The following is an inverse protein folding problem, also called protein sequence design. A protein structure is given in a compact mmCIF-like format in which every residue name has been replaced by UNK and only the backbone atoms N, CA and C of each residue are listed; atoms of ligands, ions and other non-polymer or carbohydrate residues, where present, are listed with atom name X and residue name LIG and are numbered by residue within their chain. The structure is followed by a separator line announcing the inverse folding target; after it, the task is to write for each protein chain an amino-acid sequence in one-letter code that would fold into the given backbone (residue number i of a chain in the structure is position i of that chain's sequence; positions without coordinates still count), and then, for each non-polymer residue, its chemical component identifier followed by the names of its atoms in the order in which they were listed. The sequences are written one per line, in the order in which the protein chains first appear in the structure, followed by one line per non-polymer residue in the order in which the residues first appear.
data_IF_583452155284
#
_entry.id   IF_583452155284
#
_cell.length_a   1.000
_cell.length_b   1.000
_cell.length_c   1.000
_cell.angle_alpha   90.00
_cell.angle_beta   90.00
_cell.angle_gamma   90.00
#
_symmetry.space_group_name_H-M   'P 1'
#
loop_
_entity.id
_entity.type
_entity.pdbx_description
1 polymer ?
#
# COMPACT_ATOMS: atom_id res chain seq x y z
N UNK A 1 19.27 -56.07 -5.74
CA UNK A 1 18.06 -55.17 -6.45
C UNK A 1 17.65 -54.33 -5.01
N UNK A 2 18.24 -53.40 -4.97
CA UNK A 2 17.98 -52.44 -3.76
C UNK A 2 18.81 -51.42 -3.51
N UNK A 3 19.27 -50.63 -4.71
CA UNK A 3 20.51 -49.38 -4.24
C UNK A 3 19.65 -48.35 -5.21
N UNK A 4 18.74 -48.73 -6.35
CA UNK A 4 17.86 -47.39 -7.03
C UNK A 4 16.50 -47.14 -6.37
N UNK A 5 16.12 -47.46 -5.15
CA UNK A 5 15.11 -46.88 -4.62
C UNK A 5 15.63 -45.39 -3.23
N UNK A 6 16.68 -45.59 -2.95
CA UNK A 6 17.66 -44.34 -2.17
C UNK A 6 17.58 -43.30 -2.96
N UNK A 7 18.00 -43.11 -4.11
CA UNK A 7 18.61 -41.98 -4.99
C UNK A 7 16.96 -40.95 -5.05
N UNK A 8 15.84 -41.09 -4.86
CA UNK A 8 14.61 -40.43 -5.26
C UNK A 8 14.46 -39.79 -4.01
N UNK A 9 14.49 -40.15 -2.75
CA UNK A 9 14.31 -39.04 -1.22
C UNK A 9 15.37 -38.47 -1.10
N UNK A 10 16.67 -38.07 -1.93
CA UNK A 10 17.21 -36.81 -1.41
C UNK A 10 17.40 -35.77 -2.18
N UNK A 11 16.51 -35.72 -3.48
CA UNK A 11 16.32 -35.15 -4.07
C UNK A 11 15.03 -33.77 -3.80
N UNK A 12 14.24 -34.55 -2.89
CA UNK A 12 12.69 -33.50 -2.71
C UNK A 12 13.34 -32.83 -1.58
N UNK A 13 14.06 -33.03 -0.61
CA UNK A 13 14.34 -32.15 0.06
C UNK A 13 15.57 -31.05 0.22
N UNK A 14 15.85 -30.67 -1.62
CA UNK A 14 16.55 -29.81 -2.19
C UNK A 14 15.69 -28.54 -2.04
N UNK A 15 14.03 -28.75 -2.50
CA UNK A 15 13.27 -27.99 -2.69
C UNK A 15 12.43 -27.04 -1.91
N UNK A 16 12.82 -27.52 -0.41
CA UNK A 16 12.46 -27.00 0.84
C UNK A 16 13.20 -25.46 1.15
N UNK A 17 14.18 -24.91 0.43
CA UNK A 17 15.74 -24.57 0.78
C UNK A 17 15.73 -23.06 0.35
N UNK A 18 14.58 -22.74 -0.67
CA UNK A 18 14.32 -21.32 -0.84
C UNK A 18 13.31 -20.58 0.47
N UNK A 19 14.27 -19.87 1.85
CA UNK A 19 13.59 -19.77 2.99
C UNK A 19 12.44 -18.67 2.31
N UNK A 20 11.41 -18.78 1.84
CA UNK A 20 10.28 -17.73 1.47
C UNK A 20 9.63 -17.55 2.63
N UNK A 21 9.99 -17.08 3.57
CA UNK A 21 9.05 -16.39 4.42
C UNK A 21 7.69 -15.39 4.00
N UNK A 22 6.21 -15.90 3.97
CA UNK A 22 5.57 -14.59 3.56
C UNK A 22 5.44 -13.99 3.94
N UNK A 23 5.36 -12.25 3.49
CA UNK A 23 5.15 -11.31 4.41
C UNK A 23 3.93 -11.16 5.07
N UNK A 24 3.05 -12.38 4.36
CA UNK A 24 1.40 -12.23 4.83
C UNK A 24 0.94 -13.40 5.58
N UNK A 25 1.60 -13.91 5.93
CA UNK A 25 1.48 -15.72 6.96
C UNK A 25 0.75 -15.22 7.94
N UNK A 26 -0.57 -15.90 8.47
CA UNK A 26 -1.40 -15.70 9.20
C UNK A 26 -0.78 -16.23 10.44
N UNK A 27 0.38 -16.65 10.20
CA UNK A 27 0.88 -17.10 11.77
C UNK A 27 1.71 -16.19 12.09
N UNK A 28 1.08 -14.75 13.00
CA UNK A 28 1.58 -13.87 14.00
C UNK A 28 2.97 -13.42 14.44
N UNK A 29 3.72 -12.81 13.41
CA UNK A 29 4.38 -12.39 13.85
C UNK A 29 4.26 -10.85 14.29
N UNK A 30 5.37 -10.26 15.41
CA UNK A 30 5.41 -9.06 16.04
C UNK A 30 4.77 -8.05 14.98
N UNK A 31 4.50 -8.17 13.44
CA UNK A 31 4.63 -6.97 12.98
C UNK A 31 3.20 -6.49 13.16
N UNK A 32 1.93 -7.72 12.79
CA UNK A 32 1.04 -7.13 12.61
C UNK A 32 0.56 -6.82 13.91
N UNK A 33 0.89 -6.82 15.52
CA UNK A 33 0.66 -6.29 16.94
C UNK A 33 0.98 -4.47 16.75
N UNK A 34 2.31 -4.51 15.90
CA UNK A 34 2.81 -3.32 16.04
C UNK A 34 2.20 -2.75 15.01
N UNK A 35 1.48 -2.58 13.77
CA UNK A 35 0.58 -1.97 12.59
C UNK A 35 -0.22 -1.76 13.70
N UNK A 36 -1.32 -2.55 14.20
CA UNK A 36 -1.92 -2.35 15.43
C UNK A 36 -2.35 -0.77 15.96
N UNK A 37 -0.95 -0.40 16.12
CA UNK A 37 -0.88 0.69 17.62
C UNK A 37 -0.82 1.92 16.88
N UNK A 38 -0.87 2.14 15.30
CA UNK A 38 -0.78 3.12 14.55
C UNK A 38 -2.04 4.62 14.61
N UNK A 39 -1.85 5.27 15.06
CA UNK A 39 -3.02 6.09 15.09
C UNK A 39 -2.45 6.93 13.72
N UNK A 40 -3.59 6.94 12.57
CA UNK A 40 -3.59 7.69 11.12
C UNK A 40 -3.94 8.81 11.89
N UNK A 41 -3.37 10.01 11.30
CA UNK A 41 -3.36 11.48 11.65
C UNK A 41 -4.75 11.60 10.29
N UNK A 42 -5.26 12.83 10.54
CA UNK A 42 -6.30 13.42 9.10
C UNK A 42 -5.75 13.86 8.08
N UNK A 43 -5.96 13.21 6.63
CA UNK A 43 -5.55 13.60 5.96
C UNK A 43 -6.30 14.46 4.64
N UNK A 44 -6.48 15.65 4.73
CA UNK A 44 -7.41 16.86 4.25
C UNK A 44 -7.39 16.38 2.45
N UNK A 45 -8.52 16.86 2.75
CA UNK A 45 -10.08 16.65 1.12
C UNK A 45 -10.72 15.32 0.99
N UNK A 46 -11.76 15.44 0.46
CA UNK A 46 -12.12 13.89 0.17
C UNK A 46 -11.24 13.03 -0.28
N UNK A 47 -10.73 12.86 -1.05
CA UNK A 47 -9.34 11.81 -1.93
C UNK A 47 -8.62 11.55 -0.41
N UNK A 48 -8.19 12.64 0.18
CA UNK A 48 -7.36 12.20 1.64
C UNK A 48 -8.00 11.14 2.17
N UNK A 49 -9.42 11.47 2.68
CA UNK A 49 -9.86 10.58 3.99
C UNK A 49 -10.61 9.70 3.15
N UNK A 50 -10.60 9.34 1.59
CA UNK A 50 -10.46 7.74 1.04
C UNK A 50 -9.63 7.05 1.23
N UNK A 51 -8.05 7.63 1.34
CA UNK A 51 -6.84 7.15 1.40
C UNK A 51 -6.71 6.88 3.06
N UNK A 52 -7.06 7.82 3.69
CA UNK A 52 -7.01 7.22 5.63
C UNK A 52 -7.83 6.48 5.91
N UNK A 53 -9.07 6.14 4.90
CA UNK A 53 -9.50 4.37 5.33
C UNK A 53 -9.43 3.65 4.94
N UNK A 54 -8.67 3.79 3.57
CA UNK A 54 -8.01 2.76 3.42
C UNK A 54 -6.57 1.91 4.32
N UNK A 55 -6.03 2.88 4.62
CA UNK A 55 -5.30 2.53 5.85
C UNK A 55 -5.57 2.23 6.97
N UNK A 56 -6.88 2.54 7.53
CA UNK A 56 -7.48 2.07 8.71
C UNK A 56 -7.67 0.56 8.48
N UNK A 57 -8.45 0.39 7.47
CA UNK A 57 -9.15 -1.13 6.90
C UNK A 57 -7.49 -2.03 6.92
N UNK A 58 -6.31 -1.63 6.63
CA UNK A 58 -5.27 -2.39 5.95
C UNK A 58 -4.56 -2.32 7.32
N UNK A 59 -4.03 -1.31 7.95
CA UNK A 59 -3.59 -1.13 9.44
C UNK A 59 -3.88 -1.56 10.41
N UNK A 60 -5.06 -1.40 10.89
CA UNK A 60 -5.48 -1.15 11.94
C UNK A 60 -7.55 -2.05 11.96
N UNK A 61 -7.35 -3.57 11.61
CA UNK A 61 -8.50 -4.27 11.08
C UNK A 61 -9.34 -4.04 12.09
N UNK A 62 -8.56 -4.33 13.76
CA UNK A 62 -9.36 -4.94 14.45
C UNK A 62 -9.85 -3.24 15.61
N UNK A 63 -9.53 -2.27 14.50
CA UNK A 63 -10.12 -0.74 14.88
C UNK A 63 -9.20 -0.23 15.61
N UNK A 64 -9.31 1.23 15.87
CA UNK A 64 -8.54 2.49 16.15
C UNK A 64 -7.77 1.77 17.68
N UNK A 65 -6.99 2.37 17.75
CA UNK A 65 -6.05 1.80 18.87
C UNK A 65 -6.41 2.56 20.35
N UNK A 66 -7.18 2.20 21.50
CA UNK A 66 -7.03 2.90 22.51
C UNK A 66 -5.80 4.25 22.82
N UNK A 67 -4.57 3.58 23.10
CA UNK A 67 -3.30 4.07 23.06
C UNK A 67 -2.48 3.79 22.40
N UNK A 68 -2.10 4.85 21.27
CA UNK A 68 -1.18 4.84 19.78
C UNK A 68 0.13 5.16 20.64
N UNK A 69 0.73 4.05 20.03
CA UNK A 69 2.59 4.25 20.22
C UNK A 69 3.15 5.19 19.17
N UNK A 70 2.59 5.09 18.27
CA UNK A 70 3.03 5.97 17.37
C UNK A 70 1.76 6.69 16.10
N UNK A 71 2.42 7.83 15.50
CA UNK A 71 1.59 8.37 14.98
C UNK A 71 1.79 8.63 13.42
N UNK A 72 1.00 8.22 12.18
CA UNK A 72 1.37 8.16 11.26
C UNK A 72 0.64 9.63 10.40
N UNK A 73 1.58 10.42 9.85
CA UNK A 73 1.32 11.66 9.54
C UNK A 73 1.27 11.62 7.36
N UNK A 74 0.45 11.71 7.03
CA UNK A 74 0.77 11.33 5.48
C UNK A 74 0.20 12.71 4.57
N UNK A 75 0.88 13.47 3.71
CA UNK A 75 0.57 14.39 3.03
C UNK A 75 0.54 14.21 1.91
N UNK A 76 -1.11 14.15 0.65
CA UNK A 76 -1.24 13.76 -0.47
C UNK A 76 -1.46 14.84 -1.51
N UNK A 77 -1.01 14.27 -2.27
CA UNK A 77 -0.62 15.33 -3.78
C UNK A 77 -1.49 14.49 -4.61
N UNK A 78 -2.27 15.29 -5.36
CA UNK A 78 -3.08 14.17 -6.23
C UNK A 78 -2.42 14.91 -8.20
N UNK A 79 -2.37 14.55 -9.02
CA UNK A 79 -1.94 15.16 -10.35
C UNK A 79 -2.52 14.55 -11.55
N UNK A 80 -3.43 15.40 -12.63
CA UNK A 80 -4.28 14.64 -13.39
C UNK A 80 -3.21 14.90 -14.41
N UNK A 81 -2.83 13.94 -15.51
CA UNK A 81 -2.38 14.52 -17.07
C UNK A 81 -2.85 13.75 -17.91
N UNK A 82 -2.72 13.89 -19.46
CA UNK A 82 -3.67 13.76 -20.29
C UNK A 82 -1.96 12.95 -21.30
N UNK A 83 -2.70 11.68 -21.65
CA UNK A 83 -1.75 10.69 -22.05
C UNK A 83 -1.38 10.51 -23.51
N UNK A 84 -2.26 11.17 -24.40
CA UNK A 84 -3.00 10.52 -25.76
C UNK A 84 -3.54 11.75 -26.78
N UNK A 85 -2.74 12.33 -27.50
CA UNK A 85 -3.53 13.30 -28.09
C UNK A 85 -3.80 12.80 -29.40
N UNK A 86 -5.37 12.69 -29.41
CA UNK A 86 -6.17 12.16 -30.52
C UNK A 86 -5.87 13.11 -31.98
N UNK A 87 -6.22 12.44 -33.13
CA UNK A 87 -5.59 13.40 -34.40
C UNK A 87 -6.33 14.50 -34.76
N UNK A 88 -7.05 14.95 -33.78
CA UNK A 88 -8.32 16.21 -33.85
C UNK A 88 -7.96 16.76 -32.28
N UNK A 89 -6.94 16.51 -31.81
CA UNK A 89 -6.39 17.45 -30.50
C UNK A 89 -7.40 17.29 -29.22
N UNK A 90 -8.01 15.91 -29.34
CA UNK A 90 -8.94 15.63 -28.09
C UNK A 90 -7.78 14.83 -26.98
N UNK A 91 -7.68 14.86 -25.98
CA UNK A 91 -7.18 13.62 -25.41
C UNK A 91 -7.92 12.18 -25.02
N UNK A 92 -8.03 11.48 -25.51
CA UNK A 92 -9.01 10.22 -25.05
C UNK A 92 -8.57 9.33 -23.89
N UNK A 93 -7.28 9.63 -23.09
CA UNK A 93 -6.62 8.57 -21.88
C UNK A 93 -6.65 9.70 -21.35
N UNK A 94 -6.44 9.63 -20.11
CA UNK A 94 -5.88 10.55 -18.43
C UNK A 94 -5.41 9.67 -17.61
N UNK A 95 -4.55 9.70 -17.01
CA UNK A 95 -4.07 9.45 -15.83
C UNK A 95 -4.03 10.38 -14.67
N UNK A 96 -4.57 9.75 -13.62
CA UNK A 96 -4.73 10.60 -11.78
C UNK A 96 -3.42 9.47 -11.39
N UNK A 97 -2.25 10.18 -10.65
CA UNK A 97 -1.55 10.50 -10.21
C UNK A 97 -1.35 10.60 -8.79
N UNK A 98 -1.52 9.68 -7.71
CA UNK A 98 -1.30 10.20 -6.69
C UNK A 98 -0.09 10.01 -5.72
N UNK A 99 0.80 11.16 -4.98
CA UNK A 99 1.59 10.87 -4.60
C UNK A 99 1.64 10.86 -2.87
N UNK A 100 2.37 10.27 -2.10
CA UNK A 100 2.22 10.55 -0.28
C UNK A 100 3.37 10.69 0.21
N UNK A 101 3.75 11.53 0.81
CA UNK A 101 4.76 11.64 1.92
C UNK A 101 4.14 11.64 3.38
N UNK A 102 5.14 10.05 3.00
CA UNK A 102 4.64 10.24 4.94
C UNK A 102 5.56 10.32 6.10
N UNK A 103 5.18 10.33 7.20
CA UNK A 103 6.01 10.13 8.07
C UNK A 103 5.89 9.42 9.62
N UNK A 104 6.08 8.22 10.14
CA UNK A 104 5.69 7.70 11.32
C UNK A 104 6.40 8.08 12.54
N UNK A 105 5.82 8.83 13.30
CA UNK A 105 6.37 9.42 14.50
C UNK A 105 6.05 8.58 15.73
N UNK A 106 6.87 8.36 16.53
CA UNK A 106 6.58 7.89 18.38
C UNK A 106 5.73 8.95 18.92
N UNK A 107 4.89 8.52 19.85
CA UNK A 107 4.20 9.77 20.34
C UNK A 107 4.57 10.35 21.12
N UNK A 108 5.73 9.55 22.35
CA UNK A 108 5.66 10.09 23.57
C UNK A 108 7.55 10.66 23.48
N UNK A 109 8.01 10.27 22.08
CA UNK A 109 9.07 10.91 22.24
C UNK A 109 9.44 12.03 20.94
N UNK A 110 8.05 12.38 20.36
CA UNK A 110 8.01 13.43 19.37
C UNK A 110 9.09 12.97 18.11
N UNK A 111 9.89 11.82 17.76
CA UNK A 111 10.74 11.29 16.65
C UNK A 111 10.55 10.52 15.49
N UNK A 112 10.97 10.88 14.79
CA UNK A 112 10.73 10.40 13.44
C UNK A 112 11.24 9.16 13.36
N UNK A 113 10.40 8.31 13.13
CA UNK A 113 10.85 6.57 13.47
C UNK A 113 11.40 6.06 12.07
N UNK A 114 10.18 6.46 10.87
CA UNK A 114 9.98 6.06 9.48
C UNK A 114 10.08 7.27 8.54
N UNK A 115 10.58 7.81 7.64
CA UNK A 115 9.87 8.96 6.75
C UNK A 115 10.30 7.84 5.29
N UNK A 116 8.83 8.23 4.41
CA UNK A 116 9.25 7.71 2.28
C UNK A 116 8.02 8.42 2.10
N UNK A 117 7.94 7.79 0.72
CA UNK A 117 7.29 8.12 0.08
C UNK A 117 6.38 7.44 -0.69
N UNK A 118 5.50 7.03 -1.33
CA UNK A 118 4.25 6.06 -2.07
C UNK A 118 3.81 6.62 -3.16
N UNK A 119 3.87 6.14 -4.29
CA UNK A 119 2.90 6.76 -5.58
C UNK A 119 2.23 5.59 -5.94
N UNK A 120 0.71 6.00 -6.84
CA UNK A 120 0.21 5.49 -7.19
C UNK A 120 -0.26 5.88 -8.93
N UNK A 121 -0.60 5.23 -10.07
CA UNK A 121 -1.55 5.63 -10.88
C UNK A 121 -2.42 4.93 -11.83
N UNK A 122 -3.81 5.48 -11.78
CA UNK A 122 -4.44 4.96 -12.32
C UNK A 122 -4.97 5.89 -13.92
N UNK A 123 -5.32 5.00 -14.82
CA UNK A 123 -5.89 5.73 -15.85
C UNK A 123 -7.58 5.47 -16.41
N UNK A 124 -7.97 6.25 -16.95
CA UNK A 124 -9.33 6.24 -17.25
C UNK A 124 -9.51 7.12 -18.79
N UNK A 125 -10.45 6.37 -19.29
CA UNK A 125 -10.81 6.70 -20.55
C UNK A 125 -12.13 8.10 -20.62
N UNK A 126 -11.93 8.83 -21.50
CA UNK A 126 -13.02 9.91 -21.67
C UNK A 126 -13.87 9.96 -23.29
N UNK A 127 -15.25 9.61 -23.05
CA UNK A 127 -15.93 9.87 -24.12
C UNK A 127 -16.58 10.77 -24.41
N UNK A 128 -17.59 10.64 -25.55
CA UNK A 128 -18.71 12.34 -25.25
C UNK A 128 -19.50 12.50 -24.26
N UNK A 129 -20.02 11.61 -23.17
CA UNK A 129 -20.89 11.78 -22.04
C UNK A 129 -20.21 12.45 -21.44
N UNK A 130 -20.69 13.59 -20.43
CA UNK A 130 -19.34 14.43 -19.95
C UNK A 130 -19.96 13.46 -18.42
N UNK A 131 -21.14 13.07 -18.00
CA UNK A 131 -21.39 12.15 -16.81
C UNK A 131 -20.56 11.02 -16.59
N UNK A 132 -20.10 10.52 -17.98
CA UNK A 132 -19.80 9.30 -17.90
C UNK A 132 -17.77 9.29 -17.28
N UNK A 133 -17.58 10.61 -17.85
CA UNK A 133 -16.32 11.09 -17.82
C UNK A 133 -15.87 11.37 -16.21
N UNK A 134 -17.07 11.85 -15.76
CA UNK A 134 -16.85 12.21 -13.95
C UNK A 134 -16.67 10.92 -13.60
N UNK A 135 -17.48 10.17 -13.67
CA UNK A 135 -17.92 8.28 -13.36
C UNK A 135 -16.31 7.82 -13.29
N UNK A 136 -15.93 7.99 -14.48
CA UNK A 136 -14.66 7.31 -15.00
C UNK A 136 -13.41 7.78 -14.50
N UNK A 137 -13.37 9.29 -14.23
CA UNK A 137 -12.44 9.35 -13.41
C UNK A 137 -12.26 9.59 -11.95
N UNK A 138 -13.32 9.67 -11.17
CA UNK A 138 -13.27 9.25 -9.74
C UNK A 138 -13.51 7.57 -9.43
N UNK A 139 -13.61 6.71 -10.23
CA UNK A 139 -13.05 5.21 -10.42
C UNK A 139 -11.73 4.85 -10.17
N UNK A 140 -11.07 5.77 -11.11
CA UNK A 140 -9.49 5.98 -11.34
C UNK A 140 -8.97 6.53 -9.95
N UNK A 141 -9.55 7.70 -9.55
CA UNK A 141 -9.04 8.23 -8.24
C UNK A 141 -9.35 7.11 -7.96
N UNK A 142 -10.09 6.60 -7.00
CA UNK A 142 -10.67 5.41 -5.92
C UNK A 142 -9.81 4.41 -6.01
N UNK A 143 -9.32 4.11 -7.44
CA UNK A 143 -8.79 2.43 -7.71
C UNK A 143 -6.90 2.87 -7.58
N UNK A 144 -6.55 4.13 -7.72
CA UNK A 144 -5.33 5.03 -6.96
C UNK A 144 -4.90 4.83 -5.60
N UNK A 145 -5.98 5.65 -4.84
CA UNK A 145 -6.42 5.50 -3.48
C UNK A 145 -5.83 4.14 -2.87
N UNK A 146 -6.37 3.16 -3.52
CA UNK A 146 -6.64 1.84 -2.69
C UNK A 146 -5.04 1.13 -3.31
N UNK A 147 -4.61 1.76 -4.37
CA UNK A 147 -3.31 0.88 -4.77
C UNK A 147 -2.13 1.42 -3.90
N UNK A 148 -2.25 3.10 -3.54
CA UNK A 148 -1.38 3.71 -3.11
C UNK A 148 -1.55 3.17 -1.49
N UNK A 149 -2.47 3.08 -0.76
CA UNK A 149 -2.36 2.79 0.71
C UNK A 149 -2.20 1.00 0.81
N UNK A 150 -2.12 0.43 -0.59
CA UNK A 150 -1.95 -1.09 -0.33
C UNK A 150 0.11 -1.11 -0.39
N UNK A 151 0.46 -0.38 -0.90
CA UNK A 151 2.01 0.54 -1.50
C UNK A 151 2.53 0.63 0.01
N UNK A 152 2.04 1.43 0.40
CA UNK A 152 2.34 1.97 1.78
C UNK A 152 2.02 1.28 2.70
N UNK A 153 1.13 0.11 3.26
CA UNK A 153 0.96 -1.27 3.83
C UNK A 153 2.23 -1.69 3.61
N UNK A 154 3.00 -2.24 2.00
CA UNK A 154 4.00 -2.82 2.25
C UNK A 154 4.78 -2.32 2.62
N UNK A 155 5.27 -0.82 2.21
CA UNK A 155 6.69 -0.49 3.04
C UNK A 155 6.65 -0.18 4.29
N UNK A 156 5.69 -0.17 4.87
CA UNK A 156 5.68 0.17 6.73
C UNK A 156 5.98 -1.33 7.21
N UNK A 157 5.02 -2.69 6.39
CA UNK A 157 5.70 -4.37 6.75
C UNK A 157 6.57 -4.47 6.82
N UNK A 158 7.70 -3.88 5.59
CA UNK A 158 8.80 -4.65 5.33
C UNK A 158 10.04 -4.00 6.18
N UNK A 159 9.31 -2.76 6.73
CA UNK A 159 10.67 -1.77 8.05
C UNK A 159 10.61 -2.34 9.27
N UNK A 160 9.20 -2.80 9.91
CA UNK A 160 9.05 -3.51 10.58
C UNK A 160 9.47 -4.83 10.70
N UNK A 161 9.05 -5.37 9.46
CA UNK A 161 9.69 -6.74 9.33
C UNK A 161 11.44 -6.69 9.77
N UNK A 162 12.25 -5.72 9.29
CA UNK A 162 13.94 -5.74 8.96
C UNK A 162 13.86 -5.20 10.51
N UNK A 163 13.18 -4.30 11.21
CA UNK A 163 13.65 -3.64 12.77
C UNK A 163 13.41 -4.84 14.01
N UNK A 164 12.11 -5.63 13.63
CA UNK A 164 12.31 -6.65 14.27
C UNK A 164 12.86 -8.04 14.42
N UNK A 165 14.54 -8.01 13.37
CA UNK A 165 15.64 -8.73 13.34
C UNK A 165 16.59 -8.35 13.90
N UNK A 166 16.77 -7.20 14.93
CA UNK A 166 17.77 -6.68 15.31
C UNK A 166 17.60 -6.56 17.11
#
# INVERSE_FOLDING_TARGET
MWCFRSSVVALAALVSACGFEPLHAPSGGAVPTVLAGIDIAPIPNRLGQVVRNHLLDRLTPLGEPVFAEYRFIVSLRVAKEALAIARDDSATRFNVSLQADYDLVHVRSGNSVLQGEARSVAAYNVVSSDYANVVTERDAELRAARELSDEIKTRLSVYLSQNNRS
#
